data_IF_382610872504
#
_entry.id   IF_382610872504
#
_cell.length_a   1.000
_cell.length_b   1.000
_cell.length_c   1.000
_cell.angle_alpha   90.00
_cell.angle_beta   90.00
_cell.angle_gamma   90.00
#
_symmetry.space_group_name_H-M   'P 1'
#
loop_
_entity.id
_entity.type
_entity.pdbx_description
1 polymer ?
#
# COMPACT_ATOMS: atom_id res chain seq x y z
N UNK A 1 -6.67 -10.03 26.05
CA UNK A 1 -5.80 -9.93 24.91
C UNK A 1 -5.42 -8.44 24.89
N UNK A 2 -4.55 -8.13 25.11
CA UNK A 2 -4.13 -6.64 24.94
C UNK A 2 -4.31 -5.84 24.05
N UNK A 3 -4.84 -4.39 24.46
CA UNK A 3 -5.00 -3.43 23.21
C UNK A 3 -3.90 -3.25 22.54
N UNK A 4 -3.77 -3.34 21.45
CA UNK A 4 -2.60 -2.89 20.44
C UNK A 4 -2.79 -1.47 19.80
N UNK A 5 -1.86 -0.91 19.52
CA UNK A 5 -2.20 0.67 19.51
C UNK A 5 -1.24 0.97 18.41
N UNK A 6 -1.50 2.14 17.36
CA UNK A 6 -0.46 2.55 16.30
C UNK A 6 0.09 4.08 17.53
N UNK A 7 1.11 4.42 17.44
CA UNK A 7 1.15 5.69 17.82
C UNK A 7 2.16 6.85 17.00
N UNK A 8 2.71 6.19 15.80
CA UNK A 8 3.27 6.66 14.85
C UNK A 8 3.04 6.34 13.43
N UNK A 9 2.62 7.41 12.15
CA UNK A 9 2.41 6.26 10.82
C UNK A 9 2.78 7.65 10.11
N UNK A 10 3.85 7.07 8.84
CA UNK A 10 4.55 7.74 8.31
C UNK A 10 4.77 6.99 6.82
N UNK A 11 4.70 7.88 5.89
CA UNK A 11 5.32 7.43 4.32
C UNK A 11 6.19 8.31 3.71
N UNK A 12 6.57 7.66 2.69
CA UNK A 12 7.66 8.66 1.91
C UNK A 12 6.93 9.35 0.66
N UNK A 13 7.02 10.46 0.02
CA UNK A 13 6.05 10.56 -1.27
C UNK A 13 6.43 9.25 -2.69
N UNK A 14 5.32 9.02 -2.95
CA UNK A 14 5.06 7.98 -3.95
C UNK A 14 5.89 8.82 -5.49
N UNK A 15 6.73 7.97 -5.94
CA UNK A 15 7.21 8.21 -7.33
C UNK A 15 6.74 7.95 -8.02
N UNK A 16 6.80 8.15 -9.68
CA UNK A 16 6.42 7.33 -10.97
C UNK A 16 7.24 5.82 -10.91
N UNK A 17 7.20 5.11 -11.71
CA UNK A 17 8.01 4.49 -12.52
C UNK A 17 9.38 5.38 -13.34
N UNK A 18 10.52 4.94 -13.21
CA UNK A 18 11.70 5.85 -13.46
C UNK A 18 11.67 7.25 -12.98
N UNK A 19 10.70 7.60 -12.28
CA UNK A 19 11.22 8.99 -11.71
C UNK A 19 12.00 9.33 -10.36
N UNK A 20 11.52 10.24 -9.61
CA UNK A 20 12.76 10.64 -8.94
C UNK A 20 13.08 9.55 -7.70
N UNK A 21 12.97 8.11 -7.72
CA UNK A 21 13.41 7.34 -6.86
C UNK A 21 14.54 6.54 -7.62
N UNK A 22 14.35 6.75 -8.74
CA UNK A 22 15.50 5.24 -9.50
C UNK A 22 16.58 5.55 -9.20
N UNK A 23 17.50 6.45 -8.25
CA UNK A 23 18.92 5.62 -7.71
C UNK A 23 18.86 5.07 -6.03
N UNK A 24 17.79 5.17 -5.86
CA UNK A 24 17.40 4.58 -4.74
C UNK A 24 16.71 2.89 -4.49
N UNK A 25 17.02 2.02 -3.40
CA UNK A 25 16.43 0.55 -3.35
C UNK A 25 15.19 0.83 -2.47
N UNK A 26 14.53 0.13 -2.52
CA UNK A 26 13.13 0.20 -1.97
C UNK A 26 13.49 0.17 -0.47
N UNK A 27 14.74 -0.74 0.05
CA UNK A 27 15.35 -0.60 0.91
C UNK A 27 15.35 0.99 1.84
N UNK A 28 16.29 1.19 0.75
CA UNK A 28 16.88 2.89 1.37
C UNK A 28 15.31 3.92 1.37
N UNK A 29 14.39 3.49 0.48
CA UNK A 29 12.82 4.29 1.09
C UNK A 29 12.65 3.79 2.48
N UNK A 30 12.95 2.65 2.60
CA UNK A 30 12.44 2.12 3.97
C UNK A 30 13.19 2.72 5.01
N UNK A 31 14.47 2.54 4.70
CA UNK A 31 15.41 3.00 6.26
C UNK A 31 15.46 4.82 6.72
N UNK A 32 15.33 5.62 5.26
CA UNK A 32 15.12 7.31 5.49
C UNK A 32 13.59 7.26 5.95
N UNK A 33 12.36 6.94 5.82
CA UNK A 33 11.02 6.80 6.31
C UNK A 33 11.52 6.17 8.05
N UNK A 34 11.63 4.75 7.85
CA UNK A 34 11.89 4.21 9.56
C UNK A 34 12.72 5.44 10.27
N UNK A 35 13.88 5.56 10.05
CA UNK A 35 15.02 7.21 10.28
C UNK A 35 14.09 8.01 11.18
N UNK A 36 13.19 8.87 10.06
CA UNK A 36 12.47 9.84 10.36
C UNK A 36 11.41 9.46 11.56
N UNK A 37 10.78 8.76 10.99
CA UNK A 37 9.51 8.26 12.19
C UNK A 37 9.95 8.16 13.24
N UNK A 38 11.42 7.35 13.83
CA UNK A 38 11.68 7.31 15.08
C UNK A 38 12.19 8.38 15.53
N UNK A 39 12.75 9.51 14.79
CA UNK A 39 13.42 10.52 14.96
C UNK A 39 12.08 11.67 15.71
N UNK A 40 11.04 11.57 14.99
CA UNK A 40 9.34 12.53 15.29
C UNK A 40 8.94 12.03 16.50
N UNK A 41 8.89 10.48 16.81
CA UNK A 41 8.52 9.76 17.64
C UNK A 41 9.40 9.67 18.92
N UNK A 42 10.16 10.32 18.73
CA UNK A 42 11.37 10.72 20.01
C UNK A 42 11.99 9.09 20.83
N UNK A 43 11.49 8.20 20.00
CA UNK A 43 12.11 6.77 19.93
C UNK A 43 13.28 6.18 20.28
N UNK A 44 13.95 6.00 20.77
CA UNK A 44 15.29 5.24 20.85
C UNK A 44 14.68 3.92 20.19
N UNK A 45 15.84 3.80 19.16
CA UNK A 45 16.11 2.86 18.22
C UNK A 45 16.27 1.37 19.20
N UNK A 46 16.51 1.02 20.09
CA UNK A 46 16.51 -0.04 20.92
C UNK A 46 15.57 -0.52 21.78
N UNK A 47 14.60 0.62 21.36
CA UNK A 47 12.97 0.49 22.29
C UNK A 47 12.15 -0.08 21.01
N UNK A 48 12.74 -0.60 19.89
CA UNK A 48 12.12 -1.84 18.99
C UNK A 48 12.38 -3.19 19.17
N UNK A 49 11.34 -4.08 19.25
CA UNK A 49 11.74 -5.47 19.41
C UNK A 49 11.50 -6.28 17.40
N UNK A 50 11.41 -5.52 16.93
CA UNK A 50 11.17 -6.77 15.73
C UNK A 50 10.60 -5.19 14.71
N UNK A 51 11.17 -5.71 13.02
CA UNK A 51 10.64 -5.13 12.01
C UNK A 51 9.89 -5.88 11.08
N UNK A 52 8.75 -5.55 10.62
CA UNK A 52 8.49 -6.69 10.09
C UNK A 52 7.57 -5.49 8.62
N UNK A 53 8.81 -5.73 7.65
CA UNK A 53 8.26 -5.02 6.32
C UNK A 53 7.66 -5.80 5.01
N UNK A 54 6.54 -5.55 4.51
CA UNK A 54 6.32 -6.11 3.04
C UNK A 54 6.72 -5.77 1.94
N UNK A 55 7.40 -6.14 1.05
CA UNK A 55 8.22 -6.22 -0.21
C UNK A 55 7.81 -7.42 -0.84
N UNK A 56 7.05 -6.77 -2.36
CA UNK A 56 6.80 -7.59 -3.46
C UNK A 56 8.18 -8.28 -4.28
N UNK A 57 8.85 -7.17 -4.83
CA UNK A 57 10.05 -6.98 -5.95
C UNK A 57 11.14 -7.20 -5.21
N UNK A 58 11.57 -8.54 -4.55
CA UNK A 58 13.03 -9.03 -4.05
C UNK A 58 13.69 -9.59 -5.36
N UNK A 59 13.54 -9.82 -6.24
CA UNK A 59 14.26 -9.88 -7.27
C UNK A 59 15.25 -9.06 -7.47
N UNK A 60 17.23 -9.93 -6.20
CA UNK A 60 18.33 -8.92 -6.83
C UNK A 60 18.08 -8.25 -5.62
N UNK A 61 17.20 -8.09 -4.76
CA UNK A 61 17.05 -7.21 -3.54
C UNK A 61 18.38 -7.50 -2.33
N UNK A 62 18.79 -8.56 -2.45
CA UNK A 62 19.61 -9.13 -1.57
C UNK A 62 19.10 -10.09 -0.49
N UNK A 63 19.63 -10.30 0.57
CA UNK A 63 19.21 -11.07 1.51
C UNK A 63 17.78 -10.17 2.44
N UNK A 64 17.16 -10.58 2.77
CA UNK A 64 16.20 -9.80 3.91
C UNK A 64 16.24 -8.32 3.55
N UNK A 65 15.20 -7.69 2.67
CA UNK A 65 15.25 -6.34 2.48
C UNK A 65 14.70 -5.61 3.40
N UNK A 66 13.95 -5.83 4.40
CA UNK A 66 13.18 -5.41 5.87
C UNK A 66 14.72 -5.13 6.56
N UNK A 67 15.07 -6.29 6.81
CA UNK A 67 16.80 -6.08 7.84
C UNK A 67 17.63 -5.27 6.91
N UNK A 68 17.53 -5.01 5.77
CA UNK A 68 18.36 -4.14 5.29
C UNK A 68 17.88 -2.34 5.40
N UNK A 69 16.65 -2.35 5.31
CA UNK A 69 16.27 -1.49 5.54
C UNK A 69 15.90 -0.64 7.43
N UNK A 70 15.76 -1.45 8.31
CA UNK A 70 16.46 -1.72 10.03
C UNK A 70 18.01 -1.36 10.05
N UNK A 71 18.81 -2.04 9.32
CA UNK A 71 19.81 -1.63 9.91
C UNK A 71 20.47 -0.32 9.02
N UNK A 72 20.03 0.37 7.90
CA UNK A 72 20.66 1.10 7.21
C UNK A 72 19.46 2.55 7.92
N UNK A 73 18.30 2.12 8.20
CA UNK A 73 17.74 2.94 9.59
C UNK A 73 18.32 3.52 10.87
N UNK A 74 19.71 2.75 11.03
CA UNK A 74 20.37 2.91 12.02
C UNK A 74 19.95 1.74 13.52
N UNK A 75 18.63 1.15 13.07
CA UNK A 75 18.64 0.45 14.30
C UNK A 75 19.70 -0.82 15.02
N UNK A 76 19.32 -1.12 15.99
CA UNK A 76 20.63 -2.21 16.67
C UNK A 76 20.67 -3.39 16.04
N UNK A 77 21.98 -4.00 15.87
CA UNK A 77 22.19 -5.20 15.02
C UNK A 77 21.09 -6.22 16.01
N UNK A 78 20.78 -6.17 17.45
CA UNK A 78 19.93 -6.71 18.09
C UNK A 78 18.34 -6.75 17.84
N UNK A 79 17.89 -5.90 16.40
CA UNK A 79 16.48 -5.68 16.65
C UNK A 79 16.22 -6.91 15.27
N UNK A 80 15.54 -8.24 15.56
CA UNK A 80 15.07 -8.72 14.22
C UNK A 80 14.33 -8.11 13.24
N UNK A 81 14.17 -8.78 12.00
CA UNK A 81 13.35 -7.90 11.16
C UNK A 81 12.71 -9.24 10.39
N UNK A 82 11.80 -9.02 9.11
CA UNK A 82 11.32 -10.04 8.30
C UNK A 82 10.69 -9.21 7.46
N UNK A 83 11.16 -9.72 5.82
CA UNK A 83 10.13 -9.40 4.68
C UNK A 83 9.53 -10.35 4.75
N UNK A 84 7.85 -10.10 4.64
CA UNK A 84 6.77 -10.48 4.47
C UNK A 84 6.68 -10.38 2.74
N UNK A 85 5.68 -11.25 1.67
CA UNK A 85 5.06 -11.09 1.17
C UNK A 85 3.86 -11.49 0.72
N UNK A 86 2.58 -10.37 0.27
CA UNK A 86 1.46 -10.73 0.07
C UNK A 86 1.00 -9.93 -0.76
N UNK A 87 1.67 -9.85 -1.85
CA UNK A 87 1.74 -9.02 -3.25
C UNK A 87 1.27 -7.35 -2.76
N UNK A 88 0.34 -6.66 -3.09
CA UNK A 88 -0.48 -5.47 -2.59
C UNK A 88 -0.44 -5.16 -1.16
N UNK A 89 -1.12 -6.37 -0.68
CA UNK A 89 -1.07 -6.34 0.77
C UNK A 89 -0.08 -6.91 1.82
N UNK A 90 1.16 -6.70 1.22
CA UNK A 90 1.84 -7.04 2.46
C UNK A 90 2.55 -6.23 3.17
N UNK A 91 2.01 -4.83 3.02
CA UNK A 91 2.60 -4.04 4.08
C UNK A 91 1.23 -3.44 4.82
N UNK A 92 0.02 -3.80 4.47
CA UNK A 92 -0.75 -3.79 5.77
C UNK A 92 -0.70 -5.31 6.59
N UNK A 93 -0.44 -6.68 5.82
CA UNK A 93 -0.24 -7.36 6.76
C UNK A 93 0.54 -7.12 7.93
N UNK A 94 1.99 -7.07 7.30
CA UNK A 94 3.05 -6.50 8.09
C UNK A 94 2.15 -6.13 9.74
N UNK A 95 1.23 -5.13 9.49
CA UNK A 95 0.50 -4.64 10.51
C UNK A 95 -0.42 -5.58 11.49
N UNK A 96 -0.51 -6.60 10.95
CA UNK A 96 -1.45 -7.66 11.31
C UNK A 96 -0.53 -8.43 12.51
N UNK A 97 0.37 -8.80 11.76
CA UNK A 97 1.47 -9.49 12.24
C UNK A 97 2.08 -9.10 13.41
N UNK A 98 2.36 -7.53 13.40
CA UNK A 98 3.11 -6.96 14.65
C UNK A 98 1.81 -6.85 15.60
N UNK A 99 0.67 -6.78 15.13
CA UNK A 99 -0.67 -6.76 16.38
C UNK A 99 -0.63 -8.54 16.67
N UNK A 100 -0.74 -9.59 16.06
CA UNK A 100 -0.42 -10.84 16.24
C UNK A 100 0.70 -10.49 17.29
N UNK A 101 1.85 -10.34 17.36
CA UNK A 101 3.54 -11.07 17.79
C UNK A 101 2.75 -10.10 19.17
N UNK A 102 2.74 -8.62 19.35
CA UNK A 102 1.84 -8.26 20.66
C UNK A 102 0.73 -8.88 21.55
N UNK A 103 -0.13 -9.08 20.53
CA UNK A 103 -1.10 -9.90 21.48
C UNK A 103 -0.78 -11.53 21.90
N UNK A 104 0.36 -11.80 21.39
CA UNK A 104 0.92 -13.20 21.90
C UNK A 104 1.93 -12.84 22.73
N UNK A 105 2.31 -11.85 23.62
CA UNK A 105 3.54 -11.31 24.21
C UNK A 105 4.69 -11.85 23.84
N UNK A 106 5.25 -11.99 22.56
CA UNK A 106 6.24 -11.89 21.83
C UNK A 106 7.14 -10.97 21.85
N UNK A 107 6.32 -9.32 21.47
CA UNK A 107 7.21 -8.57 21.26
C UNK A 107 6.44 -7.29 22.04
N UNK A 108 6.38 -5.73 21.82
CA UNK A 108 5.75 -4.75 22.47
C UNK A 108 6.32 -3.31 21.94
N UNK A 109 6.82 -3.44 21.12
CA UNK A 109 7.06 -2.55 20.20
C UNK A 109 7.66 -2.84 18.60
N UNK A 110 6.68 -2.58 17.52
CA UNK A 110 6.68 -3.39 16.11
C UNK A 110 6.63 -2.68 15.40
N UNK A 111 8.00 -2.16 14.68
CA UNK A 111 7.77 -1.15 13.14
C UNK A 111 7.27 -2.32 11.85
N UNK A 112 6.03 -1.96 11.52
CA UNK A 112 5.03 -2.33 10.71
C UNK A 112 5.03 -1.75 9.26
N UNK A 113 5.15 -2.23 8.02
CA UNK A 113 4.58 -1.49 6.89
C UNK A 113 5.07 -2.17 5.74
N UNK A 114 5.32 -2.03 4.58
CA UNK A 114 5.66 -1.89 3.07
C UNK A 114 6.75 -0.82 2.62
N UNK A 115 7.34 -1.53 1.63
CA UNK A 115 8.65 -0.90 0.72
C UNK A 115 8.44 -1.55 -0.54
N UNK A 116 8.47 -1.13 -1.57
CA UNK A 116 8.76 -1.12 -3.11
C UNK A 116 9.26 -0.18 -4.12
N UNK A 117 10.14 -1.31 -4.78
CA UNK A 117 10.19 -0.21 -6.12
C UNK A 117 9.99 -0.69 -7.15
N UNK A 118 8.91 -0.33 -7.80
CA UNK A 118 9.11 -1.35 -9.31
C UNK A 118 9.91 -0.88 -10.23
N UNK A 119 10.78 0.59 -9.91
CA UNK A 119 11.52 0.50 -10.82
C UNK A 119 12.69 0.14 -11.07
N UNK A 120 13.20 0.09 -9.65
CA UNK A 120 14.29 -1.28 -9.61
C UNK A 120 14.22 -3.02 -9.99
N UNK A 121 12.69 -3.02 -10.39
CA UNK A 121 12.74 -4.61 -10.65
C UNK A 121 13.68 -5.10 -11.78
N UNK A 122 14.42 -6.16 -11.57
CA UNK A 122 15.06 -6.39 -12.72
C UNK A 122 14.53 -7.11 -13.63
N UNK A 123 14.87 -7.53 -14.80
CA UNK A 123 14.61 -8.52 -15.48
C UNK A 123 15.47 -9.88 -15.29
N UNK A 124 15.08 -11.02 -15.82
CA UNK A 124 15.04 -12.52 -15.78
C UNK A 124 15.57 -13.38 -17.02
N UNK A 125 15.97 -14.33 -16.40
CA UNK A 125 16.19 -15.51 -17.63
C UNK A 125 16.27 -16.91 -16.45
N UNK A 126 15.05 -17.68 -16.94
CA UNK A 126 14.88 -19.16 -16.00
C UNK A 126 15.45 -20.02 -16.78
N UNK A 127 16.27 -20.68 -16.01
CA UNK A 127 16.53 -22.07 -16.41
C UNK A 127 18.26 -22.26 -16.55
N UNK A 128 18.67 -21.34 -16.51
CA UNK A 128 20.24 -20.94 -17.01
C UNK A 128 21.00 -21.50 -15.64
N UNK A 129 20.67 -22.12 -14.61
CA UNK A 129 21.58 -22.59 -13.53
C UNK A 129 22.03 -23.74 -13.96
N UNK A 130 21.06 -24.61 -14.94
CA UNK A 130 21.22 -25.85 -15.61
C UNK A 130 22.41 -25.89 -17.12
N UNK A 131 22.24 -24.95 -17.25
CA UNK A 131 23.11 -24.40 -18.90
C UNK A 131 21.81 -24.19 -19.67
N UNK A 132 22.27 -23.63 -20.93
CA UNK A 132 21.69 -23.51 -21.94
C UNK A 132 21.75 -24.50 -23.04
N UNK A 133 21.70 -25.29 -23.30
CA UNK A 133 21.77 -26.41 -24.48
C UNK A 133 22.28 -26.23 -25.94
N UNK A 134 21.20 -25.21 -26.40
CA UNK A 134 20.47 -24.73 -27.24
C UNK A 134 19.04 -24.24 -27.57
N UNK A 135 19.04 -23.54 -28.50
CA UNK A 135 17.75 -22.56 -28.62
C UNK A 135 17.47 -20.88 -28.00
N UNK A 136 16.84 -20.42 -28.17
CA UNK A 136 16.48 -19.08 -27.56
C UNK A 136 15.66 -19.29 -26.19
N UNK A 137 15.92 -17.96 -25.50
CA UNK A 137 15.47 -17.56 -24.15
C UNK A 137 14.64 -16.42 -24.23
N UNK A 138 13.97 -16.28 -23.53
CA UNK A 138 12.90 -15.40 -23.01
C UNK A 138 13.10 -14.62 -21.78
N UNK A 139 13.96 -13.25 -22.36
CA UNK A 139 13.98 -12.36 -21.02
C UNK A 139 12.69 -11.70 -20.10
N UNK A 140 12.34 -12.37 -18.95
CA UNK A 140 11.22 -12.11 -18.54
C UNK A 140 11.58 -10.92 -17.17
N UNK A 141 10.18 -9.76 -17.49
CA UNK A 141 10.18 -8.98 -16.50
C UNK A 141 9.78 -9.39 -15.18
N UNK A 142 10.39 -9.29 -14.33
CA UNK A 142 10.11 -9.49 -12.43
C UNK A 142 8.87 -8.32 -11.98
N UNK A 143 8.58 -7.31 -12.87
CA UNK A 143 7.41 -6.75 -12.43
C UNK A 143 6.48 -7.47 -12.62
N UNK A 144 6.31 -7.67 -13.59
CA UNK A 144 5.30 -8.28 -14.18
C UNK A 144 4.57 -9.65 -13.82
N UNK A 145 6.21 -10.69 -14.04
CA UNK A 145 6.01 -11.90 -13.14
C UNK A 145 5.59 -11.79 -11.65
N UNK A 146 6.32 -11.14 -10.92
CA UNK A 146 6.17 -11.53 -9.65
C UNK A 146 5.30 -10.09 -8.40
N UNK A 147 4.70 -9.47 -9.84
CA UNK A 147 3.86 -8.39 -8.89
C UNK A 147 2.90 -8.48 -9.80
N UNK A 148 2.35 -8.75 -10.74
CA UNK A 148 1.09 -8.12 -11.71
C UNK A 148 0.56 -9.14 -12.50
N UNK A 149 1.32 -10.16 -12.79
CA UNK A 149 0.65 -11.34 -13.12
C UNK A 149 -0.04 -12.43 -12.69
N UNK A 150 -1.12 -13.05 -12.74
CA UNK A 150 -1.89 -14.46 -11.94
C UNK A 150 -1.15 -15.73 -12.35
N UNK A 151 -0.84 -16.14 -11.35
CA UNK A 151 0.33 -17.53 -11.64
C UNK A 151 -0.80 -18.61 -11.92
N UNK A 152 -2.16 -18.50 -11.76
CA UNK A 152 -3.13 -19.44 -12.21
C UNK A 152 -3.62 -19.62 -13.30
N UNK A 153 -4.03 -17.85 -13.97
CA UNK A 153 -4.76 -18.45 -15.12
C UNK A 153 -3.60 -17.56 -15.94
N UNK A 154 -2.60 -17.07 -15.91
CA UNK A 154 -1.60 -16.78 -16.61
C UNK A 154 -1.99 -15.51 -17.62
N UNK A 155 -2.54 -14.59 -16.65
CA UNK A 155 -3.15 -13.29 -17.18
C UNK A 155 -2.51 -11.64 -16.39
N UNK A 156 -2.63 -10.94 -17.33
CA UNK A 156 -2.33 -9.69 -16.42
C UNK A 156 -3.36 -9.51 -15.31
N UNK A 157 -2.51 -8.55 -14.06
CA UNK A 157 -4.19 -7.81 -13.32
C UNK A 157 -5.13 -7.31 -13.70
N UNK A 158 -4.80 -6.66 -14.86
CA UNK A 158 -5.74 -5.47 -15.77
C UNK A 158 -6.95 -6.72 -16.43
N UNK A 159 -6.66 -7.95 -16.85
CA UNK A 159 -7.73 -9.00 -17.31
C UNK A 159 -8.31 -9.41 -16.11
N UNK A 160 -8.28 -9.35 -14.73
CA UNK A 160 -8.97 -9.55 -13.90
C UNK A 160 -9.76 -8.20 -13.44
N UNK A 161 -9.48 -7.01 -14.05
CA UNK A 161 -10.38 -6.03 -14.00
C UNK A 161 -11.60 -5.90 -14.74
N UNK A 162 -10.40 -6.08 -16.09
CA UNK A 162 -12.05 -6.19 -17.55
C UNK A 162 -13.24 -7.05 -17.28
N UNK A 163 -12.31 -8.14 -16.19
CA UNK A 163 -13.46 -9.61 -15.97
C UNK A 163 -14.61 -9.11 -14.84
N UNK A 164 -14.39 -8.38 -14.18
CA UNK A 164 -15.15 -7.64 -13.14
C UNK A 164 -16.13 -6.30 -13.87
N UNK A 165 -15.69 -5.66 -14.71
CA UNK A 165 -16.06 -4.31 -15.47
C UNK A 165 -17.43 -5.23 -16.05
N UNK A 166 -17.30 -6.15 -16.75
CA UNK A 166 -17.96 -6.93 -17.43
C UNK A 166 -19.08 -7.47 -16.53
N UNK A 167 -18.96 -8.20 -15.87
CA UNK A 167 -19.67 -9.01 -14.85
C UNK A 167 -20.64 -7.84 -14.08
N UNK A 168 -19.86 -7.28 -13.70
CA UNK A 168 -20.88 -5.92 -13.11
C UNK A 168 -21.48 -4.77 -14.07
N UNK A 169 -21.22 -4.54 -15.43
CA UNK A 169 -21.50 -3.61 -16.01
C UNK A 169 -21.28 -2.30 -16.03
N UNK A 170 -19.94 -2.35 -15.71
CA UNK A 170 -19.13 -1.03 -15.16
C UNK A 170 -18.63 -0.30 -16.15
N UNK A 171 -19.18 0.65 -16.78
CA UNK A 171 -18.88 1.35 -18.51
C UNK A 171 -17.58 2.18 -17.96
N UNK A 172 -17.05 2.32 -19.25
CA UNK A 172 -15.98 2.92 -19.42
C UNK A 172 -16.01 4.74 -18.89
N UNK A 173 -17.01 5.05 -19.17
CA UNK A 173 -17.14 6.40 -18.70
C UNK A 173 -17.39 6.31 -17.20
N UNK A 174 -18.26 5.14 -16.83
CA UNK A 174 -18.04 5.18 -15.01
C UNK A 174 -16.93 5.17 -14.71
N UNK A 175 -15.70 4.29 -15.19
CA UNK A 175 -14.87 4.29 -14.27
C UNK A 175 -14.17 5.40 -14.81
N UNK A 176 -13.83 6.27 -15.86
CA UNK A 176 -13.05 7.60 -16.29
C UNK A 176 -13.94 8.89 -15.08
N UNK A 177 -14.93 8.67 -14.63
CA UNK A 177 -15.51 9.52 -13.57
C UNK A 177 -14.98 9.15 -12.28
N UNK A 178 -15.16 8.02 -12.37
CA UNK A 178 -14.46 7.70 -10.95
C UNK A 178 -13.40 7.90 -10.92
N UNK A 179 -12.04 7.64 -11.47
CA UNK A 179 -10.49 8.23 -11.85
C UNK A 179 -10.38 9.75 -11.87
N UNK A 180 -11.50 10.56 -12.64
CA UNK A 180 -11.53 12.02 -12.43
C UNK A 180 -11.47 12.61 -11.21
N UNK A 181 -13.05 11.82 -9.99
CA UNK A 181 -13.15 12.23 -8.81
C UNK A 181 -11.75 11.66 -7.85
N UNK A 182 -11.03 10.83 -8.44
CA UNK A 182 -10.16 10.32 -7.73
C UNK A 182 -8.65 11.70 -8.18
N UNK A 183 -8.58 12.11 -9.06
CA UNK A 183 -7.83 13.23 -9.26
C UNK A 183 -8.18 14.21 -8.57
N UNK A 184 -9.02 14.70 -8.89
CA UNK A 184 -9.65 15.82 -8.28
C UNK A 184 -9.96 16.10 -6.54
N UNK A 185 -9.57 14.97 -5.82
CA UNK A 185 -9.69 14.69 -4.45
C UNK A 185 -8.22 14.75 -4.13
N UNK A 186 -7.53 14.34 -4.97
CA UNK A 186 -5.60 14.36 -4.32
C UNK A 186 -5.35 15.32 -4.66
N UNK A 187 -5.74 16.31 -6.15
CA UNK A 187 -5.06 17.86 -6.27
C UNK A 187 -5.62 18.78 -5.18
N UNK A 188 -7.27 18.65 -4.75
CA UNK A 188 -7.65 19.39 -3.30
C UNK A 188 -6.56 19.22 -2.24
N UNK A 189 -6.20 17.78 -2.05
CA UNK A 189 -5.45 17.18 -0.60
C UNK A 189 -4.27 17.92 -1.12
N UNK A 190 -3.49 17.94 -1.86
CA UNK A 190 -2.23 18.50 -1.63
C UNK A 190 -2.45 20.37 -1.73
N UNK A 191 -3.31 20.67 -2.23
CA UNK A 191 -3.83 22.07 -2.01
C UNK A 191 -3.46 22.56 -0.92
N UNK A 192 -3.96 21.63 -0.36
CA UNK A 192 -4.52 21.97 0.92
C UNK A 192 -3.80 21.11 2.36
N UNK A 193 -2.63 21.42 1.85
CA UNK A 193 -1.64 20.74 2.18
C UNK A 193 -1.97 19.33 3.81
N UNK A 194 -2.63 18.62 2.82
CA UNK A 194 -3.26 17.43 3.94
C UNK A 194 -2.36 15.84 4.19
N UNK A 195 -1.46 15.98 2.90
CA UNK A 195 -0.27 15.38 3.53
C UNK A 195 1.18 15.84 3.98
N UNK A 196 1.35 16.54 4.47
CA UNK A 196 2.39 17.61 5.35
C UNK A 196 2.86 16.84 6.33
N UNK A 197 1.74 16.30 7.36
CA UNK A 197 1.85 15.71 8.64
C UNK A 197 2.48 13.92 8.39
N UNK A 198 1.99 13.63 6.87
CA UNK A 198 2.74 12.18 6.97
C UNK A 198 3.23 11.68 5.91
N UNK A 199 3.87 12.84 4.87
CA UNK A 199 4.89 12.44 4.11
C UNK A 199 6.47 13.09 5.17
N UNK A 200 7.07 11.72 4.68
CA UNK A 200 8.63 12.57 5.16
C UNK A 200 9.42 12.62 4.12
N UNK A 201 9.78 13.68 3.62
CA UNK A 201 10.85 14.28 2.97
C UNK A 201 12.27 13.31 2.63
N UNK A 202 12.81 12.94 1.32
CA UNK A 202 13.73 11.86 1.16
C UNK A 202 14.80 12.19 0.34
N UNK A 203 15.76 11.93 1.08
CA UNK A 203 16.95 13.07 0.38
C UNK A 203 17.54 11.59 -0.55
N UNK A 204 18.18 12.51 -1.96
CA UNK A 204 18.88 11.50 -2.66
C UNK A 204 20.29 12.06 -3.37
N UNK A 205 21.35 11.61 -2.82
CA UNK A 205 22.50 11.98 -2.68
C UNK A 205 23.03 12.37 -3.99
N UNK A 206 23.27 13.72 -4.65
CA UNK A 206 23.86 14.11 -6.20
C UNK A 206 24.76 14.66 -6.06
N UNK A 207 25.79 15.16 -6.85
CA UNK A 207 26.74 15.26 -6.86
C UNK A 207 27.00 17.27 -6.79
N UNK A 208 25.67 17.48 -6.62
CA UNK A 208 25.60 19.19 -6.30
C UNK A 208 24.68 19.45 -5.30
N UNK A 209 24.80 18.28 -4.35
CA UNK A 209 23.78 18.74 -3.09
C UNK A 209 22.85 17.47 -2.68
N UNK A 210 22.83 17.31 -2.13
CA UNK A 210 21.56 16.58 -1.55
C UNK A 210 19.92 16.61 -2.41
N UNK A 211 19.33 16.17 -3.14
CA UNK A 211 17.67 16.15 -3.96
C UNK A 211 16.89 15.79 -3.22
N UNK A 212 16.16 17.04 -2.21
CA UNK A 212 14.70 16.36 -1.45
C UNK A 212 13.77 15.98 -2.20
N UNK A 213 12.96 15.11 -2.39
CA UNK A 213 11.83 15.16 -2.56
C UNK A 213 10.48 15.02 -1.53
N UNK A 214 9.91 15.56 -1.65
CA UNK A 214 8.87 16.27 -1.10
C UNK A 214 6.90 15.98 -1.08
N UNK A 215 7.21 15.54 -2.51
CA UNK A 215 5.49 15.75 -3.13
C UNK A 215 5.30 14.20 -3.43
N UNK A 216 4.32 13.59 -3.92
CA UNK A 216 4.34 12.83 -4.77
C UNK A 216 3.88 13.17 -6.12
N UNK A 217 4.40 12.39 -6.68
CA UNK A 217 4.86 12.45 -8.68
C UNK A 217 4.11 12.35 -8.89
N UNK A 218 2.73 11.50 -8.73
CA UNK A 218 2.30 9.92 -9.61
C UNK A 218 0.37 11.53 -10.09
N UNK A 219 0.02 12.58 -9.17
CA UNK A 219 -1.25 12.93 -9.29
C UNK A 219 -0.72 14.15 -10.79
N UNK A 220 -2.07 14.02 -11.46
CA UNK A 220 -2.18 14.95 -12.47
C UNK A 220 -3.29 15.75 -12.54
N UNK A 221 -2.90 16.65 -12.17
CA UNK A 221 -4.36 17.94 -11.84
C UNK A 221 -5.09 18.70 -13.55
N UNK A 222 -4.40 18.27 -14.49
CA UNK A 222 -4.38 18.07 -16.01
C UNK A 222 -5.29 17.24 -16.68
N UNK A 223 -6.27 16.28 -15.63
CA UNK A 223 -7.23 15.41 -15.82
C UNK A 223 -8.18 15.65 -16.24
N UNK A 224 -8.69 15.48 -16.93
CA UNK A 224 -10.17 15.69 -17.91
C UNK A 224 -10.53 14.58 -18.59
N UNK A 225 -12.12 14.69 -18.41
CA UNK A 225 -13.35 13.90 -18.58
C UNK A 225 -12.97 13.29 -20.13
N UNK A 226 -12.50 14.34 -21.05
CA UNK A 226 -12.06 14.35 -22.56
C UNK A 226 -10.73 13.98 -22.44
N UNK A 227 -9.87 14.24 -21.83
CA UNK A 227 -8.47 13.18 -22.02
C UNK A 227 -8.35 12.34 -21.66
N UNK A 228 -9.30 11.81 -20.34
CA UNK A 228 -9.69 10.46 -20.37
C UNK A 228 -10.24 9.15 -21.34
N UNK A 229 -11.31 9.83 -22.05
CA UNK A 229 -11.77 9.72 -23.06
C UNK A 229 -11.02 8.95 -24.20
N UNK A 230 -10.25 9.63 -24.60
CA UNK A 230 -9.44 9.25 -25.47
C UNK A 230 -8.04 8.59 -25.31
N UNK A 231 -8.20 7.88 -24.28
CA UNK A 231 -6.53 6.67 -23.77
C UNK A 231 -7.06 5.65 -24.32
N UNK A 232 -6.14 4.68 -24.92
CA UNK A 232 -6.87 3.59 -25.62
C UNK A 232 -6.84 2.33 -24.04
N UNK A 233 -8.05 1.06 -24.04
CA UNK A 233 -7.58 0.41 -23.23
C UNK A 233 -5.93 -0.26 -23.39
N UNK A 234 -5.84 -1.12 -22.17
CA UNK A 234 -4.54 -1.60 -22.48
C UNK A 234 -4.49 -2.81 -22.59
N UNK A 235 -5.23 -3.53 -21.97
CA UNK A 235 -5.13 -5.30 -21.51
C UNK A 235 -5.89 -6.05 -22.85
N UNK A 236 -6.95 -5.58 -22.87
CA UNK A 236 -7.86 -5.81 -24.39
C UNK A 236 -7.77 -4.78 -25.12
N UNK A 237 -8.08 -4.54 -26.38
CA UNK A 237 -8.39 -3.69 -27.17
C UNK A 237 -9.82 -3.56 -27.53
N UNK A 238 -10.94 -4.67 -26.76
CA UNK A 238 -12.15 -4.15 -26.84
C UNK A 238 -12.78 -3.94 -25.18
N UNK A 239 -11.27 -3.81 -24.56
CA UNK A 239 -12.04 -3.71 -22.98
C UNK A 239 -11.91 -2.05 -22.67
N UNK A 240 -11.94 -1.88 -21.12
CA UNK A 240 -12.53 -0.57 -20.53
C UNK A 240 -11.06 0.26 -19.97
N UNK A 241 -10.23 -0.97 -18.99
CA UNK A 241 -9.44 -0.63 -18.45
C UNK A 241 -7.98 0.19 -19.38
N UNK A 242 -7.82 1.49 -18.77
CA UNK A 242 -6.98 2.15 -19.47
C UNK A 242 -5.92 3.03 -18.12
N UNK A 243 -4.89 3.37 -19.02
CA UNK A 243 -3.75 3.85 -18.05
C UNK A 243 -4.77 4.95 -17.11
N UNK A 244 -5.66 5.94 -17.44
CA UNK A 244 -6.01 6.84 -16.80
C UNK A 244 -7.03 6.64 -16.10
N UNK A 245 -7.59 5.30 -15.72
CA UNK A 245 -8.64 4.61 -14.99
C UNK A 245 -7.78 3.38 -14.14
N UNK A 246 -6.75 3.39 -14.25
CA UNK A 246 -6.10 2.04 -13.40
C UNK A 246 -4.85 2.94 -12.24
N UNK A 247 -4.52 2.43 -11.64
CA UNK A 247 -3.40 3.03 -10.65
C UNK A 247 -1.92 2.70 -11.49
N UNK A 248 -1.16 4.12 -11.46
CA UNK A 248 0.39 3.88 -11.85
C UNK A 248 1.21 2.62 -11.81
N UNK A 249 2.28 2.50 -12.06
CA UNK A 249 3.62 1.59 -11.59
C UNK A 249 4.25 3.05 -10.77
N UNK A 250 4.70 1.88 -9.62
CA UNK A 250 5.31 3.15 -8.47
C UNK A 250 6.42 3.14 -7.34
N UNK A 251 7.36 3.63 -7.00
CA UNK A 251 8.05 3.15 -6.19
C UNK A 251 7.52 4.36 -4.65
N UNK A 252 7.52 3.50 -3.44
CA UNK A 252 7.39 4.26 -2.15
C UNK A 252 7.87 3.35 -0.95
N UNK A 253 7.53 3.89 -0.16
CA UNK A 253 7.69 2.87 1.01
C UNK A 253 6.26 3.99 2.19
N UNK A 254 5.79 3.00 2.94
CA UNK A 254 4.97 3.34 4.48
C UNK A 254 5.11 2.86 6.03
N UNK A 255 4.80 2.97 6.95
CA UNK A 255 5.37 2.34 8.31
C UNK A 255 4.22 3.20 8.95
N UNK A 256 4.39 2.12 10.24
CA UNK A 256 3.52 2.59 11.63
C UNK A 256 4.44 1.92 12.73
N UNK A 257 4.22 2.46 13.73
CA UNK A 257 4.71 2.31 14.66
C UNK A 257 3.65 1.26 15.66
N UNK A 258 3.79 -0.12 15.67
CA UNK A 258 2.55 -0.91 16.49
C UNK A 258 3.26 -0.78 18.04
N UNK A 259 2.65 -0.74 19.40
CA UNK A 259 2.74 -0.96 20.55
C UNK A 259 1.75 -1.50 21.45
N UNK A 260 2.04 -2.44 22.50
CA UNK A 260 1.23 -2.69 23.50
C UNK A 260 0.40 -1.91 24.14
N UNK A 261 -0.54 -1.79 24.84
CA UNK A 261 -0.65 -0.54 25.68
C UNK A 261 0.27 -0.07 26.89
N UNK A 262 1.04 -1.50 27.68
CA UNK A 262 1.63 -0.97 28.74
C UNK A 262 2.54 -0.45 28.29
N UNK A 263 3.12 -0.78 27.03
CA UNK A 263 4.49 -0.25 26.29
C UNK A 263 4.38 1.22 26.15
N UNK A 264 3.35 1.59 25.64
CA UNK A 264 2.85 3.02 25.30
C UNK A 264 2.94 3.92 26.28
N UNK A 265 1.85 3.47 27.56
CA UNK A 265 1.88 4.18 28.82
C UNK A 265 3.31 4.64 29.46
N UNK A 266 4.34 3.42 29.06
CA UNK A 266 5.16 3.02 30.08
C UNK A 266 6.56 4.68 29.45
N UNK A 267 6.78 4.61 27.98
CA UNK A 267 7.34 5.32 27.03
C UNK A 267 6.24 7.04 26.85
N UNK A 268 5.32 6.99 27.40
CA UNK A 268 4.53 8.42 27.77
C UNK A 268 3.65 8.78 26.17
N UNK A 269 3.74 8.04 25.32
CA UNK A 269 3.16 8.09 24.08
C UNK A 269 1.33 7.82 23.77
N UNK A 270 1.17 9.35 23.28
CA UNK A 270 -0.31 9.28 22.91
C UNK A 270 -0.45 8.56 21.42
N UNK A 271 -1.49 7.78 21.41
CA UNK A 271 -2.29 6.35 20.39
C UNK A 271 -2.61 7.64 18.95
N UNK A 272 -2.51 6.84 18.15
CA UNK A 272 -2.89 8.08 16.99
C UNK A 272 -4.45 6.69 16.99
N UNK A 273 -4.48 5.80 17.02
CA UNK A 273 -5.58 5.01 17.06
C UNK A 273 -5.37 2.99 17.57
N UNK A 274 -6.04 2.83 18.29
CA UNK A 274 -6.16 1.57 18.53
C UNK A 274 -6.71 0.35 17.31
N UNK A 275 -6.08 -0.99 17.18
CA UNK A 275 -6.08 -2.14 16.61
C UNK A 275 -7.33 -2.23 16.79
N UNK A 276 -8.67 -2.03 16.35
CA UNK A 276 -9.71 -2.81 16.80
C UNK A 276 -10.11 -4.41 16.22
N UNK A 277 -9.70 -4.36 14.77
CA UNK A 277 -9.90 -5.85 14.30
C UNK A 277 -8.81 -5.81 13.27
N UNK A 278 -8.64 -7.08 12.56
CA UNK A 278 -8.11 -6.99 11.21
C UNK A 278 -8.62 -9.03 10.38
N UNK A 279 -8.47 -8.67 9.25
CA UNK A 279 -9.08 -10.54 8.64
C UNK A 279 -8.16 -9.83 7.37
N UNK A 280 -8.22 -11.46 6.67
CA UNK A 280 -7.84 -11.87 5.26
C UNK A 280 -8.85 -12.49 4.94
N UNK A 281 -9.26 -12.55 3.75
CA UNK A 281 -9.69 -13.44 3.38
C UNK A 281 -9.13 -14.15 1.42
N UNK A 282 -9.55 -14.94 1.44
CA UNK A 282 -8.88 -15.67 -0.04
C UNK A 282 -10.67 -15.54 -0.78
N UNK A 283 -10.58 -15.54 -2.31
CA UNK A 283 -11.69 -15.38 -3.46
C UNK A 283 -11.09 -16.06 -4.46
N UNK A 284 -11.52 -16.25 -5.70
CA UNK A 284 -11.53 -16.94 -6.92
C UNK A 284 -9.88 -15.93 -7.30
N UNK A 285 -9.09 -16.50 -7.81
CA UNK A 285 -7.90 -15.67 -8.75
C UNK A 285 -8.38 -14.62 -9.88
N UNK A 286 -9.77 -14.82 -10.94
CA UNK A 286 -9.92 -14.27 -11.33
C UNK A 286 -11.10 -13.37 -10.83
N UNK A 287 -11.61 -12.75 -9.27
CA UNK A 287 -12.42 -11.90 -8.51
C UNK A 287 -11.48 -11.60 -7.74
N UNK A 288 -9.46 -11.17 -7.85
CA UNK A 288 -9.32 -10.82 -6.89
C UNK A 288 -9.46 -9.03 -6.61
N UNK A 289 -9.79 -8.24 -7.24
CA UNK A 289 -10.32 -7.49 -6.98
C UNK A 289 -11.55 -7.18 -5.87
N UNK A 290 -12.73 -8.03 -6.09
CA UNK A 290 -13.43 -8.23 -4.81
C UNK A 290 -12.40 -9.01 -3.53
N UNK A 291 -11.29 -9.39 -3.68
CA UNK A 291 -10.55 -9.92 -2.22
C UNK A 291 -11.27 -8.47 -0.66
N UNK A 292 -11.19 -7.47 -1.29
CA UNK A 292 -11.66 -6.47 0.21
C UNK A 292 -13.12 -6.23 0.67
N UNK A 293 -14.02 -7.20 -0.13
CA UNK A 293 -15.40 -7.34 0.29
C UNK A 293 -15.46 -8.40 1.29
N UNK A 294 -14.92 -9.50 0.95
CA UNK A 294 -14.66 -10.73 2.17
C UNK A 294 -13.77 -10.31 3.21
N UNK A 295 -12.71 -9.35 2.73
CA UNK A 295 -12.18 -9.19 4.32
C UNK A 295 -12.67 -8.26 5.12
N UNK A 296 -13.35 -6.98 4.33
CA UNK A 296 -14.26 -5.83 5.45
C UNK A 296 -14.94 -6.52 5.99
N UNK A 297 -15.95 -7.82 4.97
CA UNK A 297 -16.98 -8.18 6.23
C UNK A 297 -16.26 -8.53 7.23
N UNK A 298 -15.35 -9.51 7.05
CA UNK A 298 -15.16 -10.48 8.11
C UNK A 298 -14.13 -9.47 9.46
N UNK A 299 -13.54 -8.54 8.79
CA UNK A 299 -13.04 -7.49 9.96
C UNK A 299 -13.70 -6.73 10.75
N UNK A 300 -14.91 -6.38 10.18
CA UNK A 300 -16.20 -4.94 10.78
C UNK A 300 -16.63 -6.34 11.46
N UNK A 301 -17.18 -7.65 11.10
CA UNK A 301 -17.74 -8.69 12.40
C UNK A 301 -17.17 -8.98 13.21
N UNK A 302 -15.57 -9.00 13.18
CA UNK A 302 -14.15 -9.43 14.46
C UNK A 302 -14.57 -7.91 15.31
N UNK A 303 -14.48 -6.62 14.88
CA UNK A 303 -14.77 -5.89 15.27
C UNK A 303 -16.14 -5.38 16.06
N UNK A 304 -17.25 -6.31 15.85
CA UNK A 304 -18.88 -5.67 16.03
C UNK A 304 -19.37 -4.94 15.63
N UNK A 305 -19.09 -4.41 14.39
CA UNK A 305 -19.12 -3.04 13.63
C UNK A 305 -20.04 -3.44 12.37
N UNK A 306 -20.89 -2.22 11.83
CA UNK A 306 -21.59 -2.23 10.47
C UNK A 306 -20.72 -1.19 9.70
N UNK A 307 -20.68 -1.06 8.44
CA UNK A 307 -20.32 -0.67 7.57
C UNK A 307 -20.64 0.78 7.71
N UNK A 308 -22.18 1.17 8.18
CA UNK A 308 -22.78 2.29 8.61
C UNK A 308 -22.26 2.94 10.02
N UNK A 309 -21.38 2.45 10.84
CA UNK A 309 -20.74 3.14 11.77
C UNK A 309 -19.11 3.36 11.42
N UNK A 310 -18.72 3.46 10.28
CA UNK A 310 -17.52 3.95 9.89
C UNK A 310 -17.81 5.13 9.55
N UNK A 311 -16.79 6.13 9.65
CA UNK A 311 -16.77 7.74 9.42
C UNK A 311 -16.06 7.78 8.77
N UNK A 312 -14.90 7.02 8.00
CA UNK A 312 -13.91 7.45 6.97
C UNK A 312 -13.09 6.16 6.25
N UNK A 313 -12.88 5.51 5.59
CA UNK A 313 -12.33 4.47 4.88
C UNK A 313 -11.23 4.97 3.87
N UNK A 314 -10.29 3.68 3.72
CA UNK A 314 -9.53 3.92 2.73
C UNK A 314 -9.26 2.55 1.61
N UNK A 315 -9.78 2.87 0.68
CA UNK A 315 -9.87 1.80 -0.09
C UNK A 315 -9.42 1.37 -1.12
N UNK A 316 -8.34 0.73 -1.27
CA UNK A 316 -7.26 1.08 -2.71
C UNK A 316 -7.47 1.10 -3.80
N UNK A 317 -7.42 1.51 -4.90
CA UNK A 317 -8.02 2.00 -6.10
C UNK A 317 -7.04 1.59 -7.23
N UNK A 318 -6.51 0.01 -7.33
CA UNK A 318 -5.77 -0.67 -8.29
C UNK A 318 -6.38 -0.31 -9.49
N UNK A 319 -7.58 -0.14 -9.62
CA UNK A 319 -8.62 -0.56 -11.26
C UNK A 319 -10.04 0.05 -10.66
N UNK A 320 -10.51 1.03 -11.25
CA UNK A 320 -11.31 1.76 -11.11
C UNK A 320 -12.78 1.22 -11.14
N UNK A 321 -12.76 -0.36 -11.78
CA UNK A 321 -13.71 -1.28 -12.03
C UNK A 321 -13.42 -1.75 -10.78
N UNK A 322 -12.38 -2.29 -10.64
CA UNK A 322 -12.34 -3.16 -8.68
C UNK A 322 -12.68 -2.49 -7.82
N UNK A 323 -12.68 -1.19 -7.90
CA UNK A 323 -13.07 -0.40 -6.68
C UNK A 323 -14.51 -0.08 -7.12
N UNK A 324 -15.19 0.39 -7.84
CA UNK A 324 -16.35 0.68 -7.96
C UNK A 324 -17.75 -0.94 -7.83
N UNK A 325 -16.70 -2.18 -8.45
CA UNK A 325 -17.52 -3.58 -8.01
C UNK A 325 -17.42 -3.77 -6.54
N UNK A 326 -16.31 -3.35 -5.74
CA UNK A 326 -16.30 -3.36 -4.02
C UNK A 326 -17.48 -2.55 -3.66
N UNK A 327 -17.47 -0.72 -4.12
CA UNK A 327 -18.29 0.01 -3.66
C UNK A 327 -19.97 -0.51 -3.89
N UNK A 328 -20.01 -0.99 -4.86
CA UNK A 328 -21.42 -1.69 -5.11
C UNK A 328 -21.97 -3.01 -4.15
N UNK A 329 -20.71 -4.31 -4.17
CA UNK A 329 -21.22 -5.48 -3.52
C UNK A 329 -21.33 -4.38 -1.71
N UNK A 330 -20.02 -3.83 -1.62
CA UNK A 330 -20.59 -3.29 0.17
C UNK A 330 -21.46 -2.11 0.42
N UNK A 331 -22.47 -1.74 -0.34
CA UNK A 331 -23.78 -0.99 -0.61
C UNK A 331 -22.73 0.21 0.53
N UNK A 332 -21.80 0.30 1.23
CA UNK A 332 -21.08 1.69 2.10
C UNK A 332 -21.95 2.77 1.24
N UNK A 333 -21.18 3.95 2.08
CA UNK A 333 -21.32 5.79 1.60
C UNK A 333 -20.16 5.63 1.06
N UNK A 334 -20.56 6.16 -0.45
CA UNK A 334 -18.75 6.44 -1.11
C UNK A 334 -18.46 7.75 -0.70
N UNK A 335 -19.13 8.57 0.03
CA UNK A 335 -18.72 10.05 0.25
C UNK A 335 -17.44 10.32 1.33
N UNK A 336 -17.24 9.22 2.08
CA UNK A 336 -16.32 8.75 2.74
C UNK A 336 -15.19 8.09 2.73
N UNK A 337 -15.17 7.70 1.48
CA UNK A 337 -13.78 6.98 1.02
C UNK A 337 -13.33 8.28 0.38
N UNK A 338 -11.56 7.59 0.35
CA UNK A 338 -10.36 8.32 -0.68
C UNK A 338 -10.90 9.65 -0.23
N UNK A 339 -11.24 10.16 0.83
CA UNK A 339 -11.27 11.69 0.63
C UNK A 339 -10.57 12.78 0.64
N UNK A 340 -9.28 12.15 0.80
CA UNK A 340 -7.81 12.55 -0.16
C UNK A 340 -7.39 11.91 -1.41
N UNK A 341 -8.23 11.34 -2.40
CA UNK A 341 -8.13 11.06 -3.47
C UNK A 341 -7.48 9.52 -3.38
N UNK A 342 -7.11 8.50 -4.02
CA UNK A 342 -6.96 7.09 -3.87
C UNK A 342 -5.55 6.75 -5.25
N UNK A 343 -5.18 5.76 -5.34
CA UNK A 343 -4.11 5.25 -5.77
C UNK A 343 -4.42 5.21 -7.42
N UNK A 344 -5.68 5.93 -8.16
CA UNK A 344 -5.48 6.04 -9.41
C UNK A 344 -4.93 7.50 -9.44
N UNK A 345 -4.99 8.37 -8.30
CA UNK A 345 -3.94 9.32 -8.53
C UNK A 345 -2.98 9.93 -7.73
N UNK A 346 -2.59 9.03 -6.52
CA UNK A 346 -1.18 8.84 -5.66
C UNK A 346 0.14 7.72 -6.31
N UNK A 347 -0.82 7.08 -6.89
CA UNK A 347 -0.16 5.68 -7.10
C UNK A 347 -0.48 4.28 -6.41
N UNK A 348 0.52 3.15 -6.52
CA UNK A 348 0.54 1.86 -6.35
C UNK A 348 2.02 1.15 -6.11
N UNK A 349 2.70 1.92 -5.39
CA UNK A 349 3.86 1.02 -4.78
C UNK A 349 3.38 -0.39 -4.41
N UNK A 350 3.47 -1.27 -4.92
CA UNK A 350 2.59 -2.51 -4.72
C UNK A 350 2.97 -2.97 -3.19
N UNK A 351 3.87 -3.65 -1.83
CA UNK A 351 4.24 -3.80 -0.89
C UNK A 351 4.01 -2.52 0.01
N UNK A 352 3.75 -0.97 -0.64
CA UNK A 352 4.02 -0.26 -0.35
C UNK A 352 2.34 0.35 0.34
N UNK A 353 1.92 0.21 -0.66
CA UNK A 353 0.65 0.45 -0.75
C UNK A 353 -0.49 0.16 0.24
N UNK A 354 -0.18 -0.89 1.05
CA UNK A 354 -0.92 -1.61 1.97
C UNK A 354 -1.12 -0.82 3.16
N UNK A 355 0.28 -0.61 3.63
CA UNK A 355 0.44 0.37 4.76
C UNK A 355 0.13 2.01 4.45
N UNK A 356 0.22 2.72 3.38
CA UNK A 356 -0.15 3.81 2.74
C UNK A 356 -0.84 4.41 3.29
N UNK A 357 -2.05 3.16 2.82
CA UNK A 357 -3.67 3.50 3.39
C UNK A 357 -3.87 3.68 4.43
N UNK A 358 -3.30 2.70 5.46
CA UNK A 358 -3.49 3.22 6.60
C UNK A 358 -3.01 4.30 7.31
N UNK A 359 -1.87 4.79 6.50
CA UNK A 359 -1.27 5.97 7.33
C UNK A 359 -2.22 6.83 6.99
N UNK A 360 -2.57 6.85 5.92
CA UNK A 360 -3.43 7.95 5.29
C UNK A 360 -4.86 8.09 6.11
N UNK A 361 -5.32 7.26 6.23
CA UNK A 361 -6.42 6.75 7.11
C UNK A 361 -6.12 7.55 8.63
N UNK A 362 -5.31 7.02 9.30
CA UNK A 362 -5.13 7.61 10.58
C UNK A 362 -5.17 8.98 10.32
N UNK A 363 -4.39 9.86 9.81
CA UNK A 363 -4.16 10.98 9.33
C UNK A 363 -5.21 11.30 8.82
N UNK A 364 -5.95 11.00 8.11
CA UNK A 364 -7.42 11.89 8.15
C UNK A 364 -9.04 11.47 8.96
N UNK A 365 -8.36 10.45 10.26
CA UNK A 365 -9.53 10.31 11.25
C UNK A 365 -8.69 11.18 12.26
N UNK A 366 -7.55 11.53 12.22
CA UNK A 366 -7.06 12.59 13.57
C UNK A 366 -7.88 13.80 12.70
N UNK A 367 -7.83 14.33 11.49
CA UNK A 367 -7.95 15.44 11.00
C UNK A 367 -9.34 15.86 11.53
N UNK A 368 -10.30 14.81 11.05
CA UNK A 368 -12.20 14.54 11.25
C UNK A 368 -12.52 14.53 12.44
N UNK A 369 -11.80 14.11 13.71
CA UNK A 369 -12.08 13.63 14.99
C UNK A 369 -13.00 12.37 14.47
N UNK A 370 -12.79 11.56 13.42
CA UNK A 370 -13.37 10.22 13.52
C UNK A 370 -12.81 9.82 14.21
N UNK A 371 -13.79 8.30 14.86
CA UNK A 371 -14.04 7.59 15.62
C UNK A 371 -13.97 6.14 15.04
N UNK A 372 -14.14 5.60 14.37
CA UNK A 372 -14.30 4.75 13.54
C UNK A 372 -14.09 4.48 12.31
N UNK A 373 -12.53 3.75 11.97
CA UNK A 373 -11.83 3.86 10.53
C UNK A 373 -11.79 2.47 9.64
N UNK A 374 -11.84 2.17 8.50
CA UNK A 374 -11.24 0.90 7.94
C UNK A 374 -11.02 1.25 6.74
N UNK A 375 -9.68 -0.04 6.75
CA UNK A 375 -8.78 0.57 5.43
C UNK A 375 -8.76 -0.94 4.86
N UNK A 376 -8.94 -1.14 3.32
CA UNK A 376 -8.61 -2.62 2.54
C UNK A 376 -8.11 -2.58 1.14
N UNK A 377 -7.54 -3.42 0.88
CA UNK A 377 -7.34 -3.35 -0.69
C UNK A 377 -7.02 -4.94 -1.26
N UNK A 378 -7.81 -5.34 -2.63
CA UNK A 378 -7.36 -6.47 -3.03
C UNK A 378 -6.23 -6.81 -3.65
N UNK A 379 -5.63 -8.36 -3.75
CA UNK A 379 -4.68 -8.62 -3.90
C UNK A 379 -4.29 -9.83 -4.76
N UNK A 380 -3.61 -9.88 -5.43
CA UNK A 380 -3.67 -10.54 -6.90
C UNK A 380 -2.94 -11.91 -6.70
N UNK A 381 -3.69 -12.86 -7.10
CA UNK A 381 -4.22 -14.28 -6.53
C UNK A 381 -4.94 -14.53 -6.10
N UNK A 382 -6.02 -13.54 -5.76
CA UNK A 382 -7.19 -14.21 -5.46
C UNK A 382 -7.55 -13.72 -3.69
N UNK A 383 -7.24 -12.39 -3.14
CA UNK A 383 -7.17 -12.40 -1.46
C UNK A 383 -7.41 -10.71 -0.96
N UNK A 384 -7.83 -10.38 -0.28
CA UNK A 384 -8.32 -9.34 0.26
C UNK A 384 -7.49 -8.92 1.91
N UNK A 385 -7.11 -7.71 2.19
CA UNK A 385 -6.60 -8.05 3.50
C UNK A 385 -7.64 -5.91 3.89
N UNK A 386 -8.58 -6.07 5.58
CA UNK A 386 -8.60 -5.22 5.63
C UNK A 386 -8.18 -5.56 7.52
N UNK A 387 -8.52 -4.28 7.66
CA UNK A 387 -7.86 -3.12 9.74
C UNK A 387 -8.90 -2.52 9.71
N UNK A 388 -9.64 -2.50 10.95
CA UNK A 388 -10.46 -1.46 11.52
C UNK A 388 -9.45 -0.67 12.71
N UNK A 389 -9.76 0.29 12.68
CA UNK A 389 -9.15 1.47 13.74
C UNK A 389 -9.94 2.23 13.86
N UNK A 390 -9.63 2.32 15.52
CA UNK A 390 -10.58 3.25 17.13
C UNK A 390 -9.60 4.11 17.71
N UNK A 391 -10.20 5.35 17.17
CA UNK A 391 -9.39 6.50 18.16
C UNK A 391 -10.12 6.82 19.44
#
# INVERSE_FOLDING_TARGET
MDAVYIVAAKRTPIGKLNGAFTSLSAAELGAQLIQAMLAEAQLAPDAVSEVIMGQVLTGGAGQNPARQAALKAGLPVGVPAMTVNKVCGAGQKSIHLAAQAIRCGDADCVIAGGQDSMTSAPHFISGVRGGIRMGDRTVKDSMITDGLWDAFYQVHMGVTAEALAQRYQITREEQDRFALRSQEKADAAIQAGRFDDEIVPISIKARQGDLVIERDEHPNPSTTMEGLGRLRPVFDTAGTITAGNSSGLNDGAAAVLVMSEARMKELGLTPLARIASYASAGVEPMDMGLGPVAASRRALDKAGWRHADLDVMEINEAFAAQAIAVNREMGWNEDIINMSGGAIALGHPLAGSGCRIVVTLLHEMVRRGAKKGLASLCIGGGQGVAICLER
#
